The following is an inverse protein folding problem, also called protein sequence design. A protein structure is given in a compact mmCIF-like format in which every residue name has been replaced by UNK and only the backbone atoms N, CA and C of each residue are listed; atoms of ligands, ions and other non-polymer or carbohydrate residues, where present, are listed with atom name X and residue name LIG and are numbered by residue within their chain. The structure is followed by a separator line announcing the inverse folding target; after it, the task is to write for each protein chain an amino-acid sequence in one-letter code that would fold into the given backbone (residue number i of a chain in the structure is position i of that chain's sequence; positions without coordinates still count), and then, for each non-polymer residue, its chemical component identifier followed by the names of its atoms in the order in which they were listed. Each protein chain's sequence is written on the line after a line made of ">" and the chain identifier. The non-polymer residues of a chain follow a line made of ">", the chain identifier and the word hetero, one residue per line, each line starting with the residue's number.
data_IF_909356144544
#
_entry.id   IF_909356144544
#
_cell.length_a   1.000
_cell.length_b   1.000
_cell.length_c   1.000
_cell.angle_alpha   90.00
_cell.angle_beta   90.00
_cell.angle_gamma   90.00
#
_symmetry.space_group_name_H-M   'P 1'
#
loop_
_entity.id
_entity.type
_entity.pdbx_description
1 polymer ?
#
# COMPACT_ATOMS: atom_id res chain seq x y z
N UNK A 1 21.12 21.89 -10.40
CA UNK A 1 20.55 22.47 -9.44
C UNK A 1 21.20 24.12 -8.37
N UNK A 2 20.00 24.12 -8.13
CA UNK A 2 20.05 25.41 -7.39
C UNK A 2 20.59 25.53 -5.89
N UNK A 3 21.23 26.03 -5.87
CA UNK A 3 21.54 25.95 -4.13
C UNK A 3 20.40 26.36 -2.98
N UNK A 4 20.20 25.10 -2.20
CA UNK A 4 19.14 25.71 -1.03
C UNK A 4 19.37 27.25 -0.02
N UNK A 5 20.20 27.54 -0.50
CA UNK A 5 20.20 28.89 0.32
C UNK A 5 20.03 30.44 -0.03
N UNK A 6 19.99 30.39 -1.56
CA UNK A 6 19.42 31.52 -2.56
C UNK A 6 18.30 31.70 -1.49
N UNK A 7 18.24 33.33 -0.88
CA UNK A 7 16.67 33.66 -0.41
C UNK A 7 15.97 34.09 -1.87
N UNK A 8 15.29 33.57 -2.21
CA UNK A 8 14.21 33.76 -3.54
C UNK A 8 13.48 34.84 -2.96
N UNK A 9 13.64 35.75 -3.14
CA UNK A 9 12.68 37.18 -3.35
C UNK A 9 11.14 36.65 -3.19
N UNK A 10 10.37 36.60 -2.05
CA UNK A 10 9.11 36.20 -1.94
C UNK A 10 8.59 36.94 -3.34
N UNK A 11 7.76 36.19 -4.20
CA UNK A 11 6.36 36.40 -5.08
C UNK A 11 5.26 37.19 -4.37
N UNK A 12 5.36 38.64 -4.60
CA UNK A 12 4.41 39.29 -4.07
C UNK A 12 2.96 38.32 -4.04
N UNK A 13 2.79 37.69 -4.58
CA UNK A 13 1.54 36.21 -5.19
C UNK A 13 1.56 35.23 -4.51
N UNK A 14 1.00 35.09 -3.18
CA UNK A 14 0.96 33.49 -2.35
C UNK A 14 1.56 32.71 -2.82
N UNK A 15 2.37 32.02 -1.76
CA UNK A 15 3.55 30.91 -2.26
C UNK A 15 2.39 29.78 -1.53
N UNK A 16 1.49 29.86 -0.56
CA UNK A 16 0.62 28.80 -0.16
C UNK A 16 -0.52 28.32 -0.98
N UNK A 17 -0.67 29.00 -2.79
CA UNK A 17 -1.30 27.94 -3.50
C UNK A 17 -0.70 27.19 -4.62
N UNK A 18 0.62 27.46 -4.17
CA UNK A 18 1.36 26.11 -5.42
C UNK A 18 0.61 24.61 -4.99
N UNK A 19 0.06 24.16 -5.47
CA UNK A 19 -0.71 22.61 -5.83
C UNK A 19 -0.01 21.74 -6.32
N UNK A 20 0.95 22.23 -7.52
CA UNK A 20 1.59 21.18 -7.94
C UNK A 20 2.33 20.39 -7.20
N UNK A 21 2.97 20.88 -6.07
CA UNK A 21 3.15 19.06 -5.22
C UNK A 21 3.04 17.85 -5.03
N UNK A 22 1.10 18.23 -5.69
CA UNK A 22 0.02 16.84 -5.31
C UNK A 22 -0.12 16.48 -6.73
N UNK A 23 0.14 17.53 -7.85
CA UNK A 23 -0.70 16.77 -8.66
C UNK A 23 0.18 15.63 -9.64
N UNK A 24 1.10 15.73 -9.50
CA UNK A 24 2.09 14.20 -9.78
C UNK A 24 1.19 13.06 -8.82
N UNK A 25 1.18 13.10 -7.88
CA UNK A 25 0.54 12.07 -6.99
C UNK A 25 -0.67 12.13 -6.98
N UNK A 26 -1.56 13.03 -7.25
CA UNK A 26 -3.19 12.72 -7.42
C UNK A 26 -3.48 12.32 -9.40
N UNK A 27 -2.01 12.52 -10.16
CA UNK A 27 -2.44 11.86 -11.25
C UNK A 27 -1.83 10.52 -11.12
N UNK A 28 -0.76 9.72 -10.05
CA UNK A 28 -1.19 8.66 -9.39
C UNK A 28 -2.09 8.06 -8.83
N UNK A 29 -2.71 8.17 -8.13
CA UNK A 29 -4.34 8.43 -7.63
C UNK A 29 -4.77 7.86 -8.53
N UNK A 30 -5.27 8.69 -9.52
CA UNK A 30 -6.45 8.82 -10.20
C UNK A 30 -6.35 7.91 -11.41
N UNK A 31 -4.91 7.81 -11.75
CA UNK A 31 -5.09 6.84 -13.13
C UNK A 31 -5.62 5.35 -13.03
N UNK A 32 -5.78 5.26 -14.45
CA UNK A 32 -6.49 3.85 -14.44
C UNK A 32 -5.49 2.72 -14.40
N UNK A 33 -4.17 2.90 -15.42
CA UNK A 33 -3.35 1.84 -15.16
C UNK A 33 -2.48 2.08 -13.74
N UNK A 34 -1.49 0.54 -13.45
CA UNK A 34 -0.87 0.31 -12.51
C UNK A 34 -0.33 1.55 -12.20
N UNK A 35 0.26 1.72 -10.69
CA UNK A 35 1.37 2.55 -10.19
C UNK A 35 2.69 2.75 -11.17
N UNK A 36 3.22 1.19 -11.73
CA UNK A 36 4.81 1.19 -12.08
C UNK A 36 3.88 1.03 -13.60
N UNK A 37 3.20 1.42 -14.23
CA UNK A 37 2.59 0.79 -15.85
C UNK A 37 3.45 2.58 -16.68
N UNK A 38 4.08 2.04 -17.30
CA UNK A 38 4.44 3.42 -18.08
C UNK A 38 5.68 4.10 -17.57
N UNK A 39 6.21 5.02 -18.10
CA UNK A 39 7.58 5.91 -18.19
C UNK A 39 7.53 6.30 -16.83
N UNK A 40 7.02 6.27 -15.97
CA UNK A 40 6.96 7.46 -14.76
C UNK A 40 6.67 6.34 -13.87
N UNK A 41 7.16 5.90 -12.27
CA UNK A 41 6.77 5.42 -11.29
C UNK A 41 5.90 6.19 -10.27
N UNK A 42 4.65 6.44 -10.42
CA UNK A 42 3.74 7.32 -9.62
C UNK A 42 3.56 6.85 -8.06
N UNK A 43 3.98 5.95 -7.14
CA UNK A 43 4.19 5.30 -6.04
C UNK A 43 4.27 5.94 -4.92
N UNK A 44 5.40 7.46 -4.93
CA UNK A 44 5.32 8.37 -4.61
C UNK A 44 6.46 9.58 -5.22
N UNK A 45 6.44 10.78 -3.92
CA UNK A 45 7.05 11.54 -4.62
C UNK A 45 7.53 12.26 -3.51
N UNK A 46 8.97 12.76 -3.44
CA UNK A 46 9.56 13.31 -2.44
C UNK A 46 10.22 14.96 -3.36
N UNK A 47 9.99 15.78 -2.96
CA UNK A 47 10.42 17.21 -3.34
C UNK A 47 10.55 17.86 -2.23
N UNK A 48 11.47 18.84 -2.61
CA UNK A 48 12.16 20.01 -1.57
C UNK A 48 12.20 21.47 -2.42
N UNK A 49 11.37 22.79 -1.90
CA UNK A 49 11.20 24.30 -2.63
C UNK A 49 12.25 24.77 -2.19
N UNK A 50 12.72 25.86 -2.56
CA UNK A 50 14.20 26.36 -2.18
C UNK A 50 13.97 26.94 -0.79
N UNK A 51 12.12 27.47 -0.41
CA UNK A 51 12.10 27.50 0.62
C UNK A 51 12.22 26.49 1.88
N UNK A 52 12.03 27.07 3.34
CA UNK A 52 11.58 26.52 4.46
C UNK A 52 10.57 24.47 3.68
N UNK A 53 10.03 24.54 2.75
CA UNK A 53 8.66 23.46 2.65
C UNK A 53 9.62 22.50 1.99
N UNK A 54 8.80 21.31 2.36
CA UNK A 54 9.53 20.17 1.52
C UNK A 54 7.69 19.24 1.80
N UNK A 55 7.60 18.79 0.64
CA UNK A 55 6.37 17.46 0.33
C UNK A 55 7.09 16.17 0.18
N UNK A 56 6.02 15.50 0.56
CA UNK A 56 6.32 13.74 1.05
C UNK A 56 4.85 13.31 0.40
N UNK A 57 4.86 12.41 -0.62
CA UNK A 57 3.82 11.44 -1.12
C UNK A 57 3.61 9.63 -1.37
N UNK A 58 2.82 9.10 -0.62
CA UNK A 58 3.08 7.89 -0.93
C UNK A 58 1.97 7.41 -1.49
N UNK A 59 1.25 6.63 -2.38
CA UNK A 59 0.38 5.31 -2.98
C UNK A 59 0.15 3.99 -2.49
N UNK A 60 -0.60 3.82 -1.26
CA UNK A 60 -0.55 2.07 -1.53
C UNK A 60 -1.75 1.96 -2.39
N UNK A 61 -1.62 0.63 -3.41
CA UNK A 61 -2.52 -0.64 -3.38
C UNK A 61 -2.74 -1.66 -3.18
N UNK A 62 -4.00 -2.13 -3.52
CA UNK A 62 -4.34 -3.16 -3.01
C UNK A 62 -5.91 -3.58 -3.68
N UNK A 63 -5.66 -5.08 -4.15
CA UNK A 63 -6.76 -5.19 -4.38
C UNK A 63 -8.01 -6.61 -3.46
N UNK A 64 -9.46 -6.08 -3.78
CA UNK A 64 -10.47 -6.83 -2.61
C UNK A 64 -11.53 -6.91 -3.52
N UNK A 65 -12.40 -7.73 -3.22
CA UNK A 65 -13.33 -8.08 -4.04
C UNK A 65 -14.16 -6.91 -4.82
N UNK A 66 -14.75 -7.05 -5.71
CA UNK A 66 -15.80 -6.20 -5.88
C UNK A 66 -17.08 -6.13 -5.49
N UNK A 67 -17.68 -5.69 -4.63
CA UNK A 67 -19.23 -5.88 -4.62
C UNK A 67 -19.68 -4.85 -5.09
N UNK A 68 -20.66 -5.51 -5.79
CA UNK A 68 -21.95 -4.88 -7.31
C UNK A 68 -22.74 -3.77 -6.42
N UNK A 69 -22.68 -4.06 -5.06
CA UNK A 69 -24.18 -2.86 -4.34
C UNK A 69 -23.66 -1.62 -4.31
N UNK A 70 -22.29 -1.00 -4.45
CA UNK A 70 -22.00 0.05 -3.39
C UNK A 70 -22.44 1.14 -5.00
N UNK A 71 -23.84 1.54 -5.59
CA UNK A 71 -23.96 2.59 -5.59
C UNK A 71 -24.54 3.74 -5.36
N UNK A 72 -24.29 4.18 -4.09
CA UNK A 72 -24.94 4.87 -3.09
C UNK A 72 -23.11 5.78 -2.58
N UNK A 73 -22.37 6.42 -3.74
CA UNK A 73 -21.42 7.26 -2.97
C UNK A 73 -21.87 8.35 -2.01
N UNK A 74 -21.25 8.07 -0.86
CA UNK A 74 -21.69 9.19 -0.20
C UNK A 74 -20.51 9.37 0.80
N UNK A 75 -19.60 9.09 0.27
CA UNK A 75 -18.08 9.23 0.38
C UNK A 75 -17.21 10.99 0.36
N UNK A 76 -15.82 11.40 0.89
CA UNK A 76 -15.15 12.08 1.40
C UNK A 76 -14.06 11.62 0.17
N UNK A 77 -13.70 10.68 0.13
CA UNK A 77 -12.71 10.37 -1.09
C UNK A 77 -13.11 10.86 -2.52
N UNK A 78 -12.34 10.46 -3.72
CA UNK A 78 -12.29 10.64 -4.88
C UNK A 78 -12.44 9.09 -5.14
N UNK A 79 -13.53 9.17 -6.03
CA UNK A 79 -13.88 7.85 -6.53
C UNK A 79 -13.37 8.07 -8.16
N UNK A 80 -12.62 6.61 -8.72
CA UNK A 80 -11.67 7.14 -9.98
C UNK A 80 -12.08 5.73 -10.65
N UNK A 81 -11.94 5.42 -11.62
CA UNK A 81 -11.99 4.61 -12.39
C UNK A 81 -10.42 3.13 -12.37
N UNK A 82 -10.69 2.05 -11.54
CA UNK A 82 -9.70 1.00 -11.13
C UNK A 82 -9.57 -0.01 -11.89
N UNK A 83 -8.42 -0.54 -12.26
CA UNK A 83 -8.41 -2.19 -12.62
C UNK A 83 -9.13 -2.77 -11.67
N UNK A 84 -9.52 -3.62 -12.91
CA UNK A 84 -9.84 -4.90 -12.30
C UNK A 84 -9.74 -6.30 -13.12
N UNK A 85 -9.44 -7.16 -12.09
CA UNK A 85 -9.47 -8.67 -12.31
C UNK A 85 -10.43 -9.29 -11.94
N UNK A 86 -11.35 -10.43 -13.80
CA UNK A 86 -12.52 -11.03 -13.60
C UNK A 86 -12.02 -12.21 -13.97
N UNK A 87 -12.09 -13.45 -12.93
CA UNK A 87 -11.54 -14.79 -13.09
C UNK A 87 -12.65 -15.90 -13.09
N UNK A 88 -12.78 -17.02 -13.90
CA UNK A 88 -13.90 -17.84 -13.36
C UNK A 88 -14.23 -18.43 -12.57
N UNK A 89 -13.62 -18.29 -11.35
CA UNK A 89 -13.31 -18.80 -9.96
C UNK A 89 -14.58 -18.61 -9.02
N UNK A 90 -15.52 -17.84 -9.07
CA UNK A 90 -16.75 -17.34 -8.40
C UNK A 90 -17.81 -18.32 -7.95
N UNK A 91 -18.62 -18.12 -6.86
CA UNK A 91 -19.38 -19.11 -6.40
C UNK A 91 -21.07 -19.25 -7.22
N UNK A 92 -21.91 -18.83 -7.15
CA UNK A 92 -22.68 -19.31 -7.93
C UNK A 92 -23.11 -18.50 -9.44
N UNK A 93 -22.72 -17.32 -9.77
CA UNK A 93 -22.16 -16.45 -10.50
C UNK A 93 -21.03 -17.38 -11.64
N UNK A 94 -20.15 -17.78 -11.58
CA UNK A 94 -19.31 -18.61 -12.19
C UNK A 94 -18.11 -17.54 -12.27
N UNK A 95 -17.82 -16.10 -12.12
CA UNK A 95 -17.19 -15.57 -11.90
C UNK A 95 -16.68 -14.48 -10.47
N UNK A 96 -15.33 -14.29 -10.32
CA UNK A 96 -14.92 -13.63 -9.13
C UNK A 96 -14.50 -12.26 -9.93
N UNK A 97 -14.74 -11.14 -9.80
CA UNK A 97 -14.16 -9.72 -9.87
C UNK A 97 -13.51 -9.49 -8.96
N UNK A 98 -12.12 -8.73 -8.96
CA UNK A 98 -11.62 -7.97 -7.88
C UNK A 98 -11.26 -6.39 -8.68
N UNK A 99 -10.91 -5.31 -7.58
CA UNK A 99 -11.21 -3.88 -8.26
C UNK A 99 -9.73 -3.94 -7.10
N UNK A 100 -9.11 -2.69 -8.10
CA UNK A 100 -8.15 -2.31 -7.63
C UNK A 100 -8.22 -1.12 -6.53
N UNK A 101 -7.74 -0.98 -4.81
CA UNK A 101 -8.31 0.15 -4.19
C UNK A 101 -6.25 0.54 -4.35
N UNK A 102 -7.02 2.52 -4.18
CA UNK A 102 -5.70 3.05 -3.85
C UNK A 102 -5.75 4.09 -2.53
N UNK A 103 -4.65 4.44 -1.94
CA UNK A 103 -5.19 4.76 -0.35
C UNK A 103 -3.73 5.39 -0.69
N UNK A 104 -3.66 7.24 -0.51
CA UNK A 104 -2.52 8.29 -0.93
C UNK A 104 -2.55 8.90 0.34
N UNK A 105 -1.51 8.78 1.09
CA UNK A 105 -0.58 9.19 1.86
C UNK A 105 -0.18 10.82 1.62
N UNK A 106 -0.46 11.86 2.32
CA UNK A 106 0.31 12.73 1.71
C UNK A 106 0.85 14.32 2.84
N UNK A 107 1.62 14.09 2.65
CA UNK A 107 2.43 15.60 3.94
C UNK A 107 3.23 16.33 3.21
N UNK A 108 2.58 18.08 3.73
CA UNK A 108 3.05 19.02 3.33
C UNK A 108 3.85 19.64 4.41
N UNK A 109 5.45 20.15 4.65
CA UNK A 109 5.88 19.84 6.23
C UNK A 109 6.63 21.81 6.10
N UNK A 110 6.82 22.29 6.65
CA UNK A 110 7.94 23.28 6.70
C UNK A 110 9.44 22.30 7.82
N UNK A 111 10.54 22.51 6.96
CA UNK A 111 11.69 22.35 8.29
C UNK A 111 12.26 23.41 8.61
N UNK A 112 12.18 23.04 9.84
CA UNK A 112 12.70 23.97 11.42
C UNK A 112 11.52 25.13 11.63
N UNK A 113 10.32 24.45 12.14
CA UNK A 113 9.33 25.25 13.31
C UNK A 113 10.03 25.07 14.85
N UNK A 114 10.80 26.08 14.99
CA UNK A 114 11.06 26.51 16.83
C UNK A 114 9.71 26.60 17.14
N UNK A 115 8.99 25.02 17.95
CA UNK A 115 7.54 25.86 19.24
C UNK A 115 8.51 25.39 20.18
N UNK A 116 9.99 26.02 20.68
CA UNK A 116 10.37 25.96 22.03
C UNK A 116 9.37 25.80 23.28
N UNK A 117 7.83 25.56 23.25
CA UNK A 117 6.92 26.10 23.52
C UNK A 117 5.84 25.00 24.07
N UNK A 118 6.41 23.61 23.17
CA UNK A 118 5.45 22.77 23.60
C UNK A 118 5.88 21.17 23.83
N UNK A 119 5.40 21.01 25.24
CA UNK A 119 5.93 19.78 26.00
C UNK A 119 5.85 18.40 25.44
N UNK A 120 4.10 18.30 24.66
CA UNK A 120 3.60 17.20 23.76
C UNK A 120 3.97 17.09 22.52
N UNK A 121 5.16 16.74 21.91
CA UNK A 121 5.55 17.19 20.22
C UNK A 121 4.68 15.69 19.51
N UNK A 122 4.52 14.53 20.24
CA UNK A 122 3.92 13.88 19.64
C UNK A 122 2.76 14.02 19.03
N UNK A 123 2.00 15.19 20.00
CA UNK A 123 0.17 15.17 19.69
C UNK A 123 0.08 16.36 18.84
N UNK A 124 1.30 17.14 18.67
CA UNK A 124 1.05 18.22 18.03
C UNK A 124 1.56 18.22 15.77
N UNK A 125 2.36 17.56 16.20
CA UNK A 125 2.82 16.72 14.58
C UNK A 125 2.16 17.25 13.57
N UNK A 126 0.94 17.12 13.63
CA UNK A 126 -0.26 17.96 12.83
C UNK A 126 -1.28 18.85 12.40
N UNK A 127 -0.94 19.60 13.67
CA UNK A 127 -1.84 20.27 14.57
C UNK A 127 -0.72 21.33 14.30
N UNK A 128 0.31 21.67 14.43
CA UNK A 128 0.98 23.06 13.85
C UNK A 128 0.60 23.63 12.73
N UNK A 129 0.91 25.09 12.96
CA UNK A 129 0.89 25.53 11.15
C UNK A 129 1.40 25.17 10.56
N UNK A 130 2.80 24.94 10.50
CA UNK A 130 4.25 24.20 9.49
C UNK A 130 3.85 22.68 8.93
N UNK A 131 2.48 22.06 9.42
CA UNK A 131 2.58 20.73 8.46
C UNK A 131 1.03 20.64 8.13
N UNK A 132 1.24 20.58 6.98
CA UNK A 132 0.08 20.01 6.09
C UNK A 132 -0.33 18.49 5.97
N UNK A 133 -1.04 17.48 6.03
CA UNK A 133 -1.42 16.62 5.81
C UNK A 133 -2.50 15.49 5.62
N UNK A 134 -2.94 14.80 4.85
CA UNK A 134 -3.90 14.21 4.42
C UNK A 134 -3.99 12.37 4.20
N UNK A 135 -4.85 11.70 4.72
CA UNK A 135 -5.12 10.35 4.07
C UNK A 135 -6.33 10.14 3.33
N UNK A 136 -6.19 9.94 2.13
CA UNK A 136 -7.32 9.87 0.92
C UNK A 136 -7.33 8.41 0.42
N UNK A 137 -8.55 7.94 0.30
CA UNK A 137 -8.98 6.60 -0.60
C UNK A 137 -10.17 6.74 -1.87
N UNK A 138 -10.45 5.63 -2.13
CA UNK A 138 -11.56 5.80 -2.79
C UNK A 138 -13.14 6.22 -2.17
N UNK A 139 -13.13 6.31 -1.11
CA UNK A 139 -14.27 6.28 -0.15
C UNK A 139 -14.07 7.83 0.47
N UNK A 140 -13.48 7.65 1.59
CA UNK A 140 -13.50 8.48 2.87
C UNK A 140 -11.56 9.37 2.56
N UNK A 141 -11.79 10.72 3.11
CA UNK A 141 -10.75 11.48 3.95
C UNK A 141 -10.60 10.62 5.24
N UNK A 142 -9.69 10.63 5.71
CA UNK A 142 -9.53 9.71 6.74
C UNK A 142 -8.26 10.80 7.99
N UNK A 143 -9.22 11.27 8.81
CA UNK A 143 -8.55 12.08 9.78
C UNK A 143 -7.39 11.44 10.34
N UNK A 144 -5.87 12.35 10.18
CA UNK A 144 -4.94 11.68 10.77
C UNK A 144 -4.83 11.92 12.45
N UNK A 145 -4.32 10.58 13.25
CA UNK A 145 -4.59 10.60 14.29
C UNK A 145 -3.85 9.79 14.54
N UNK A 146 -2.67 10.43 15.86
CA UNK A 146 -1.53 9.69 16.25
C UNK A 146 -1.84 9.56 17.95
N UNK A 147 -1.47 8.73 18.56
CA UNK A 147 -1.20 8.90 20.20
C UNK A 147 0.38 8.85 20.65
N UNK A 148 0.37 8.80 21.51
CA UNK A 148 1.54 8.92 22.39
C UNK A 148 1.96 7.08 22.26
N UNK A 149 1.20 6.37 22.73
CA UNK A 149 0.99 5.17 22.33
C UNK A 149 1.42 4.29 21.22
N UNK A 150 1.37 4.89 20.13
CA UNK A 150 1.28 4.44 18.67
C UNK A 150 3.04 4.41 18.20
N UNK A 151 3.74 5.73 18.94
CA UNK A 151 4.66 5.88 19.08
C UNK A 151 5.96 4.52 19.69
N UNK A 152 5.28 4.81 20.86
CA UNK A 152 5.90 3.84 21.75
C UNK A 152 5.77 1.97 20.86
N UNK A 153 4.67 1.70 20.97
CA UNK A 153 4.63 0.69 19.91
C UNK A 153 5.35 0.61 18.64
N UNK A 154 5.09 1.06 17.85
CA UNK A 154 5.83 1.14 16.30
C UNK A 154 7.55 1.49 16.68
N UNK A 155 7.93 1.89 17.42
CA UNK A 155 9.45 2.11 17.93
C UNK A 155 10.17 3.09 17.02
N UNK A 156 9.31 4.59 16.54
CA UNK A 156 9.14 5.13 15.69
C UNK A 156 9.91 6.71 16.53
N UNK A 157 11.10 7.59 16.42
CA UNK A 157 11.49 8.22 17.30
C UNK A 157 10.56 9.57 16.64
N UNK A 158 9.94 10.51 17.61
CA UNK A 158 9.75 11.93 17.13
C UNK A 158 11.05 12.93 17.33
N UNK A 159 11.23 13.54 16.26
CA UNK A 159 12.26 14.64 16.10
C UNK A 159 11.67 16.19 15.68
N UNK A 160 11.85 16.75 16.38
CA UNK A 160 11.78 18.13 16.50
C UNK A 160 11.71 19.12 15.50
N UNK A 161 12.66 19.00 14.34
CA UNK A 161 13.49 20.05 13.79
C UNK A 161 12.85 19.14 12.53
N UNK A 162 11.86 17.64 12.43
CA UNK A 162 11.54 17.29 11.47
C UNK A 162 10.56 16.55 11.70
N UNK A 163 9.40 17.24 12.27
CA UNK A 163 8.00 17.02 12.63
C UNK A 163 7.21 16.43 11.72
N UNK A 164 6.92 17.20 11.09
CA UNK A 164 6.32 16.69 9.85
C UNK A 164 6.79 15.43 8.55
N UNK A 165 8.13 15.40 9.07
CA UNK A 165 8.56 14.26 8.31
C UNK A 165 8.10 12.87 9.40
N UNK A 166 8.82 12.83 10.20
CA UNK A 166 8.28 11.67 11.36
C UNK A 166 6.80 11.15 11.55
N UNK A 167 6.35 12.18 11.16
CA UNK A 167 4.46 12.04 11.28
C UNK A 167 4.14 11.54 10.08
N UNK A 168 4.84 11.74 8.65
CA UNK A 168 4.59 10.91 8.24
C UNK A 168 4.87 9.12 7.27
N UNK A 169 6.14 9.38 8.18
CA UNK A 169 6.89 7.85 8.56
C UNK A 169 5.95 7.08 9.46
N UNK A 170 5.12 7.36 10.67
CA UNK A 170 4.20 7.25 11.20
C UNK A 170 2.78 7.05 10.47
N UNK A 171 2.89 7.51 9.40
CA UNK A 171 1.02 7.49 8.79
C UNK A 171 1.80 6.18 7.99
N UNK A 172 2.69 6.12 7.09
CA UNK A 172 3.08 5.24 6.33
C UNK A 172 3.13 3.86 6.98
N UNK A 173 3.64 3.97 8.62
CA UNK A 173 3.61 2.71 9.16
C UNK A 173 1.95 1.95 9.59
N UNK A 174 1.17 2.96 9.62
CA UNK A 174 -0.01 2.50 9.92
C UNK A 174 -0.42 2.33 8.54
N UNK A 175 -0.64 2.70 7.76
CA UNK A 175 -1.16 2.45 6.45
C UNK A 175 -0.33 1.31 6.21
N UNK A 176 0.61 0.59 6.22
CA UNK A 176 1.64 -0.68 5.87
C UNK A 176 0.73 -1.62 6.66
N UNK A 177 0.27 -1.99 8.23
CA UNK A 177 -0.70 -2.19 8.69
C UNK A 177 -1.71 -2.70 8.04
N UNK A 178 -2.46 -1.59 7.49
CA UNK A 178 -3.80 -1.47 6.89
C UNK A 178 -3.76 -2.36 5.60
N UNK A 179 -2.80 -2.13 4.78
CA UNK A 179 -2.27 -3.21 3.63
C UNK A 179 -2.19 -4.33 3.28
N UNK A 180 -1.40 -5.00 4.55
CA UNK A 180 -1.15 -6.18 4.61
C UNK A 180 -2.56 -6.70 5.41
N UNK A 181 -3.41 -6.35 6.16
CA UNK A 181 -4.34 -6.64 6.57
C UNK A 181 -5.86 -6.47 5.24
N UNK A 182 -5.35 -5.63 4.33
CA UNK A 182 -6.52 -5.86 2.89
C UNK A 182 -6.45 -6.79 2.61
N UNK A 183 -5.08 -7.12 2.06
CA UNK A 183 -4.39 -7.91 1.07
C UNK A 183 -4.84 -9.81 1.78
N UNK A 184 -4.45 -9.23 3.38
CA UNK A 184 -5.09 -10.93 3.83
C UNK A 184 -6.55 -10.82 3.87
N UNK A 185 -7.35 -9.82 3.96
CA UNK A 185 -8.81 -9.97 3.81
C UNK A 185 -9.39 -10.35 2.17
N UNK A 186 -8.67 -10.06 1.08
CA UNK A 186 -8.63 -10.88 0.11
C UNK A 186 -7.99 -11.85 -0.46
N UNK A 187 -7.07 -12.26 0.39
CA UNK A 187 -6.70 -13.64 0.00
C UNK A 187 -7.31 -14.91 0.21
N UNK A 188 -7.98 -14.16 1.68
CA UNK A 188 -9.12 -14.99 2.84
C UNK A 188 -10.71 -15.37 1.74
N UNK A 189 -10.93 -14.18 0.65
CA UNK A 189 -11.93 -14.21 0.16
C UNK A 189 -11.57 -15.61 -0.79
N UNK A 190 -9.96 -15.19 -1.38
CA UNK A 190 -9.75 -16.28 -2.34
C UNK A 190 -9.76 -17.84 -2.33
N UNK A 191 -9.73 -18.04 -0.41
CA UNK A 191 -9.39 -19.30 0.12
C UNK A 191 -10.97 -19.83 0.02
N UNK A 192 -11.89 -18.85 0.57
CA UNK A 192 -13.14 -19.40 0.74
C UNK A 192 -14.12 -19.54 -0.60
N UNK A 193 -13.44 -19.38 -1.90
CA UNK A 193 -14.08 -19.61 -3.22
C UNK A 193 -13.35 -20.97 -3.10
N UNK A 194 -12.80 -21.76 -2.52
CA UNK A 194 -12.19 -22.96 -2.69
C UNK A 194 -12.90 -24.37 -1.42
N UNK A 195 -13.27 -23.39 -0.81
CA UNK A 195 -14.12 -24.64 0.41
C UNK A 195 -14.82 -25.16 0.38
N UNK A 196 -14.65 -26.52 0.48
CA UNK A 196 -15.44 -27.85 0.41
C UNK A 196 -16.33 -27.86 1.82
N UNK A 197 -17.55 -27.44 1.67
CA UNK A 197 -18.92 -27.46 2.99
C UNK A 197 -19.15 -29.17 3.44
N UNK A 198 -19.42 -29.37 4.55
CA UNK A 198 -19.54 -31.14 4.70
C UNK A 198 -20.99 -31.66 4.17
N UNK A 199 -21.75 -30.22 4.19
CA UNK A 199 -23.05 -30.55 3.00
C UNK A 199 -22.31 -31.29 1.27
N UNK A 200 -21.00 -31.19 1.08
CA UNK A 200 -20.46 -31.81 -0.30
C UNK A 200 -20.32 -32.58 0.10
N UNK A 201 -19.96 -33.48 1.74
CA UNK A 201 -19.63 -34.84 0.91
C UNK A 201 -20.32 -35.49 1.97
N UNK A 202 -21.62 -34.84 3.01
CA UNK A 202 -22.14 -35.90 3.50
C UNK A 202 -23.20 -36.18 3.05
N UNK A 203 -23.13 -37.36 1.72
CA UNK A 203 -23.97 -38.01 1.32
C UNK A 203 -25.16 -38.12 0.50
N UNK A 204 -25.63 -36.51 0.43
CA UNK A 204 -27.06 -36.01 0.06
C UNK A 204 -26.86 -35.62 -1.12
N UNK A 205 -25.87 -35.23 -1.99
CA UNK A 205 -25.50 -35.60 -3.75
C UNK A 205 -23.99 -36.31 -3.81
N UNK A 206 -24.50 -37.48 -4.40
CA UNK A 206 -23.32 -38.10 -4.98
C UNK A 206 -22.71 -37.82 -6.02
N UNK A 207 -23.47 -36.81 -6.79
CA UNK A 207 -23.20 -36.44 -8.18
C UNK A 207 -21.65 -35.33 -7.71
N UNK A 208 -22.55 -34.48 -6.77
CA UNK A 208 -21.14 -33.48 -6.09
C UNK A 208 -19.63 -34.09 -5.62
N UNK A 209 -20.03 -34.90 -4.86
CA UNK A 209 -18.56 -36.16 -3.84
C UNK A 209 -17.95 -35.98 -5.66
N UNK A 210 -18.77 -36.79 -6.48
CA UNK A 210 -17.85 -37.68 -7.82
C UNK A 210 -16.98 -36.64 -8.11
N UNK A 211 -17.76 -35.07 -8.27
CA UNK A 211 -17.19 -33.84 -9.06
C UNK A 211 -16.32 -33.73 -8.50
N UNK A 212 -16.47 -33.48 -7.11
CA UNK A 212 -15.07 -33.46 -6.28
C UNK A 212 -13.99 -34.35 -6.16
N UNK A 213 -14.26 -35.45 -6.27
CA UNK A 213 -13.39 -36.22 -6.33
C UNK A 213 -12.38 -36.78 -8.12
N UNK A 214 -13.26 -36.73 -8.66
CA UNK A 214 -12.59 -37.27 -10.32
C UNK A 214 -12.60 -36.44 -11.39
N UNK A 215 -13.33 -34.63 -11.27
CA UNK A 215 -13.45 -34.11 -12.01
C UNK A 215 -14.14 -34.29 -13.86
N UNK A 216 -15.02 -34.73 -13.68
CA UNK A 216 -14.84 -35.57 -14.73
C UNK A 216 -15.09 -34.55 -16.11
N UNK A 217 -16.03 -33.23 -15.70
CA UNK A 217 -15.76 -31.82 -16.41
C UNK A 217 -14.30 -31.36 -16.79
N UNK A 218 -13.51 -31.44 -15.79
CA UNK A 218 -12.26 -30.66 -15.83
C UNK A 218 -12.24 -29.24 -15.47
N UNK A 219 -13.86 -28.80 -14.32
CA UNK A 219 -14.33 -27.64 -14.06
C UNK A 219 -13.01 -26.95 -13.06
N UNK A 220 -12.89 -28.11 -11.95
CA UNK A 220 -12.26 -27.97 -10.50
C UNK A 220 -10.77 -27.99 -10.79
N UNK A 221 -10.26 -28.53 -11.80
CA UNK A 221 -8.93 -28.55 -12.22
C UNK A 221 -8.46 -27.02 -12.90
N UNK A 222 -9.54 -26.65 -13.74
CA UNK A 222 -9.23 -24.97 -14.29
C UNK A 222 -9.38 -24.42 -13.08
N UNK A 223 -10.51 -24.40 -12.36
CA UNK A 223 -10.51 -23.29 -11.29
C UNK A 223 -9.32 -23.24 -10.04
N UNK A 224 -8.73 -24.37 -10.15
CA UNK A 224 -7.66 -24.15 -9.67
C UNK A 224 -6.34 -23.76 -10.44
N UNK A 225 -6.52 -24.02 -11.76
CA UNK A 225 -5.25 -23.31 -12.03
C UNK A 225 -4.93 -21.84 -12.66
N UNK A 226 -6.53 -21.34 -12.54
CA UNK A 226 -6.71 -20.44 -12.71
C UNK A 226 -6.67 -18.69 -11.24
N UNK A 227 -7.27 -20.11 -9.72
CA UNK A 227 -6.98 -19.26 -8.89
C UNK A 227 -5.27 -19.18 -8.55
N UNK A 228 -4.36 -19.97 -8.88
CA UNK A 228 -3.08 -20.16 -9.00
C UNK A 228 -2.62 -19.16 -9.75
N UNK A 229 -2.63 -18.53 -11.04
CA UNK A 229 -2.66 -17.90 -11.64
C UNK A 229 -2.55 -16.21 -11.10
N UNK A 230 -4.44 -16.70 -10.44
CA UNK A 230 -4.34 -15.12 -9.97
C UNK A 230 -3.55 -14.82 -8.60
N UNK A 231 -3.40 -15.91 -8.20
CA UNK A 231 -2.31 -15.34 -7.06
C UNK A 231 -0.80 -14.89 -6.98
N UNK A 232 -0.30 -15.78 -8.57
CA UNK A 232 1.13 -14.94 -9.20
C UNK A 232 0.53 -13.50 -9.71
N UNK A 233 -0.92 -12.70 -10.10
CA UNK A 233 -0.94 -11.49 -10.47
C UNK A 233 -0.74 -10.49 -9.34
N UNK A 234 -1.42 -11.30 -8.23
CA UNK A 234 -1.17 -9.95 -6.66
C UNK A 234 -0.01 -10.77 -5.92
N UNK A 235 0.86 -11.59 -6.12
CA UNK A 235 2.59 -11.66 -5.91
C UNK A 235 2.84 -10.20 -6.92
N UNK A 236 2.85 -10.14 -7.45
CA UNK A 236 3.44 -8.91 -8.12
C UNK A 236 3.00 -7.34 -7.79
N UNK A 237 1.57 -7.07 -7.45
CA UNK A 237 1.22 -6.10 -6.99
C UNK A 237 1.87 -5.99 -5.42
N UNK A 238 1.71 -7.15 -4.41
CA UNK A 238 2.51 -6.91 -3.30
C UNK A 238 3.84 -6.72 -3.13
N UNK A 239 4.47 -7.07 -4.23
CA UNK A 239 5.51 -6.94 -4.34
C UNK A 239 6.13 -4.96 -4.92
N UNK A 240 5.07 -4.17 -4.77
CA UNK A 240 5.28 -2.97 -5.30
C UNK A 240 5.70 -2.52 -4.21
N UNK A 241 5.08 -2.37 -3.57
CA UNK A 241 4.81 -1.46 -1.93
C UNK A 241 6.69 -1.72 -1.26
N UNK A 242 6.91 -2.72 -0.96
CA UNK A 242 8.60 -2.78 0.21
C UNK A 242 9.57 -2.15 -0.91
N UNK A 243 9.48 -2.20 -2.09
CA UNK A 243 10.17 -2.16 -3.44
C UNK A 243 10.35 0.08 -3.16
N UNK A 244 9.19 -0.02 -3.63
CA UNK A 244 8.76 1.65 -3.60
C UNK A 244 8.88 2.29 -2.50
N UNK A 245 8.72 1.95 -0.80
CA UNK A 245 9.59 2.23 -0.07
C UNK A 245 10.92 2.47 -0.01
N UNK A 246 11.39 1.27 -0.09
CA UNK A 246 13.29 1.13 -0.31
C UNK A 246 13.52 2.35 -1.50
N UNK A 247 12.99 2.55 -2.21
CA UNK A 247 13.27 3.25 -3.37
C UNK A 247 13.29 4.90 -2.84
N UNK A 248 12.03 4.82 -2.06
CA UNK A 248 12.30 6.23 -0.91
C UNK A 248 12.70 6.74 0.08
N UNK A 249 13.24 5.95 0.64
CA UNK A 249 14.18 5.27 1.58
C UNK A 249 15.80 6.33 0.85
N UNK A 250 15.91 5.39 -0.17
CA UNK A 250 17.38 5.61 -1.10
C UNK A 250 16.96 6.88 -1.59
N UNK A 251 16.12 7.56 -2.27
CA UNK A 251 15.86 8.63 -2.28
C UNK A 251 16.13 10.12 -1.45
N UNK A 252 15.67 9.62 -0.09
CA UNK A 252 16.04 10.57 0.70
C UNK A 252 17.29 10.57 1.63
N UNK A 253 18.16 9.30 1.34
CA UNK A 253 19.28 9.18 1.82
C UNK A 253 20.37 9.99 0.44
N UNK A 254 19.67 10.02 -0.87
CA UNK A 254 20.69 10.74 -1.32
C UNK A 254 20.38 12.19 -1.63
N UNK A 255 19.13 13.02 -0.74
CA UNK A 255 18.79 13.72 -1.21
C UNK A 255 19.10 15.01 -0.42
N UNK A 256 19.36 14.13 1.51
CA UNK A 256 19.85 14.57 2.71
C UNK A 256 20.93 13.54 3.23
N UNK A 257 22.18 13.57 2.60
CA UNK A 257 23.11 12.48 3.18
C UNK A 257 23.46 12.69 4.50
N UNK A 258 23.41 14.11 5.18
CA UNK A 258 23.68 13.91 6.87
C UNK A 258 24.65 13.65 7.70
N UNK A 259 25.40 12.98 6.84
CA UNK A 259 26.33 12.44 7.28
C UNK A 259 27.77 12.44 6.69
N UNK A 260 28.85 13.06 7.38
CA UNK A 260 30.25 13.38 7.05
C UNK A 260 30.12 14.28 5.39
N UNK A 261 28.90 15.51 5.47
CA UNK A 261 28.76 15.93 4.14
C UNK A 261 29.69 17.69 4.47
N UNK A 262 30.37 18.14 3.83
CA UNK A 262 30.81 19.38 4.13
C UNK A 262 29.93 20.95 3.99
N UNK A 263 28.73 20.23 3.33
CA UNK A 263 27.70 21.77 3.01
C UNK A 263 26.57 21.49 3.71
N UNK A 264 25.73 22.79 3.80
CA UNK A 264 25.22 23.21 4.76
C UNK A 264 23.80 22.60 4.28
N UNK A 265 23.17 21.51 5.17
CA UNK A 265 22.14 20.48 5.30
C UNK A 265 20.54 20.40 5.54
N UNK A 266 19.82 20.64 5.22
CA UNK A 266 18.33 20.84 5.60
C UNK A 266 18.59 20.73 7.14
N UNK A 267 19.17 19.19 7.51
CA UNK A 267 18.75 18.92 9.22
C UNK A 267 19.79 18.80 9.46
N UNK A 268 20.74 18.49 10.56
CA UNK A 268 21.02 18.65 11.26
C UNK A 268 21.99 16.97 11.28
N UNK A 269 22.71 16.54 11.55
CA UNK A 269 23.73 15.00 11.79
C UNK A 269 22.71 14.19 12.35
N UNK A 270 22.19 14.50 14.02
CA UNK A 270 21.58 13.43 14.81
C UNK A 270 20.32 13.31 14.36
N UNK A 271 19.44 14.83 13.74
CA UNK A 271 18.22 14.60 12.97
C UNK A 271 18.58 13.84 11.84
N UNK A 272 18.99 13.70 11.05
CA UNK A 272 18.95 13.04 9.88
C UNK A 272 18.93 11.34 9.93
N UNK A 273 20.58 11.32 11.20
CA UNK A 273 20.44 9.88 11.80
C UNK A 273 19.30 9.10 12.03
N UNK A 274 18.30 10.23 13.35
CA UNK A 274 16.98 9.26 13.78
C UNK A 274 15.88 9.53 12.26
N UNK A 275 16.21 10.39 11.35
CA UNK A 275 14.98 10.05 10.44
C UNK A 275 15.51 8.69 9.48
N UNK A 276 16.85 8.48 9.35
CA UNK A 276 17.00 7.70 8.55
C UNK A 276 16.56 6.05 9.10
N UNK A 277 16.76 6.00 10.65
CA UNK A 277 16.65 5.05 11.36
C UNK A 277 15.01 4.48 11.57
N UNK A 278 14.27 5.69 11.27
CA UNK A 278 12.93 5.68 11.43
C UNK A 278 12.39 5.23 9.92
N UNK A 279 13.12 5.20 9.08
CA UNK A 279 12.98 5.08 7.64
C UNK A 279 13.65 3.41 7.26
N UNK A 280 14.69 2.85 8.25
CA UNK A 280 14.76 1.40 7.60
C UNK A 280 14.48 0.75 8.57
N UNK A 281 13.34 1.13 10.23
CA UNK A 281 12.80 0.57 10.55
C UNK A 281 11.16 0.38 10.00
N UNK A 282 10.68 1.38 9.29
CA UNK A 282 9.40 1.64 8.29
C UNK A 282 9.65 0.01 7.36
N UNK A 283 11.07 0.33 6.39
CA UNK A 283 11.30 -0.45 5.03
C UNK A 283 11.25 -2.13 5.98
N UNK A 284 11.74 -2.37 6.89
CA UNK A 284 11.70 -3.78 7.77
C UNK A 284 10.38 -4.00 8.06
N UNK A 285 9.81 -3.54 8.68
CA UNK A 285 8.82 -3.50 8.68
C UNK A 285 7.84 -3.90 7.72
N UNK A 286 7.71 -3.41 6.71
CA UNK A 286 7.41 -3.58 5.53
C UNK A 286 7.58 -4.72 4.96
N UNK A 287 8.92 -5.43 4.77
CA UNK A 287 9.47 -6.57 4.29
C UNK A 287 9.08 -7.74 5.21
N UNK A 288 8.87 -7.26 6.23
CA UNK A 288 8.31 -8.64 7.38
C UNK A 288 6.76 -8.76 6.96
N UNK A 289 6.10 -7.85 6.89
CA UNK A 289 4.37 -7.94 6.43
C UNK A 289 4.16 -8.97 4.98
N UNK A 290 5.33 -8.51 4.17
CA UNK A 290 5.89 -8.67 2.78
C UNK A 290 5.90 -9.69 2.69
N UNK A 291 6.57 -10.43 3.77
CA UNK A 291 7.42 -11.91 3.41
C UNK A 291 6.08 -13.12 4.21
N UNK A 292 5.53 -12.46 5.05
CA UNK A 292 4.46 -13.11 5.47
C UNK A 292 3.24 -13.56 4.07
N UNK A 293 2.85 -12.29 3.60
CA UNK A 293 2.04 -12.92 2.40
C UNK A 293 2.56 -13.34 1.20
N UNK A 294 3.88 -13.28 0.59
CA UNK A 294 4.41 -13.50 0.11
C UNK A 294 4.50 -15.51 0.08
N UNK A 295 4.69 -15.59 0.70
CA UNK A 295 4.96 -16.69 1.87
C UNK A 295 3.21 -17.54 1.44
N UNK A 296 2.55 -16.81 1.93
CA UNK A 296 0.98 -17.44 1.64
C UNK A 296 0.17 -17.55 0.76
N UNK A 297 1.07 -16.73 -0.22
CA UNK A 297 0.83 -16.86 -1.69
C UNK A 297 1.30 -17.96 -2.26
N UNK A 298 2.86 -18.37 -2.43
CA UNK A 298 3.56 -19.35 -2.97
C UNK A 298 3.01 -20.59 -2.44
N UNK A 299 3.12 -20.66 -0.79
CA UNK A 299 2.38 -22.11 -0.22
C UNK A 299 0.93 -22.39 -1.33
N UNK A 300 -0.09 -21.55 -1.43
CA UNK A 300 -1.01 -21.58 -1.55
C UNK A 300 -1.61 -21.78 -2.90
N UNK A 301 -0.74 -20.84 -4.12
CA UNK A 301 -0.63 -21.73 -5.31
C UNK A 301 -0.02 -22.87 -5.40
N UNK A 302 0.80 -23.40 -4.54
CA UNK A 302 1.55 -24.86 -4.59
C UNK A 302 0.43 -25.88 -4.44
N UNK A 303 -0.13 -25.63 -3.30
CA UNK A 303 -1.52 -26.55 -3.00
C UNK A 303 -2.36 -26.62 -4.14
N UNK A 304 -2.82 -25.52 -4.66
CA UNK A 304 -3.81 -25.47 -5.80
C UNK A 304 -3.06 -26.39 -7.16
N UNK A 305 -1.83 -26.37 -7.57
CA UNK A 305 -1.44 -26.85 -8.17
C UNK A 305 -1.17 -28.18 -8.12
N UNK A 306 -0.90 -28.94 -6.88
CA UNK A 306 -0.74 -30.24 -6.50
C UNK A 306 -2.35 -30.32 -6.65
N UNK A 307 -3.01 -30.09 -5.81
CA UNK A 307 -4.67 -30.70 -6.14
C UNK A 307 -5.16 -30.51 -7.51
N UNK A 308 -4.95 -29.42 -8.30
CA UNK A 308 -4.70 -29.94 -9.94
C UNK A 308 -4.49 -31.06 -10.58
N UNK A 309 -3.56 -31.31 -10.20
CA UNK A 309 -2.56 -32.50 -10.90
C UNK A 309 -2.90 -33.83 -10.73
N UNK A 310 -3.71 -33.95 -8.82
CA UNK A 310 -4.07 -34.94 -8.69
C UNK A 310 -5.47 -35.34 -9.05
N UNK A 311 -6.39 -34.13 -9.52
CA UNK A 311 -7.81 -34.22 -10.28
C UNK A 311 -6.99 -34.80 -11.79
N UNK A 312 -6.50 -34.63 -12.27
CA UNK A 312 -5.86 -34.39 -13.74
C UNK A 312 -5.74 -36.19 -14.05
N UNK A 313 -4.29 -36.42 -12.37
CA UNK A 313 -4.43 -38.12 -12.53
C UNK A 313 -5.46 -39.32 -12.38
N UNK A 314 -6.66 -38.68 -11.27
CA UNK A 314 -7.41 -39.58 -11.77
C UNK A 314 -8.45 -39.67 -12.52
N UNK A 315 -8.82 -38.44 -13.36
CA UNK A 315 -9.63 -38.72 -14.42
C UNK A 315 -8.75 -39.34 -15.57
N UNK A 316 -8.04 -39.44 -15.57
CA UNK A 316 -7.09 -40.78 -16.39
C UNK A 316 -6.83 -41.91 -16.29
N UNK A 317 -7.59 -42.03 -14.98
CA UNK A 317 -7.76 -43.30 -14.32
C UNK A 317 -8.93 -44.05 -14.73
N UNK A 318 -9.85 -43.16 -14.53
CA UNK A 318 -11.50 -43.57 -14.73
C UNK A 318 -11.93 -43.89 -16.19
N UNK A 319 -11.36 -43.24 -17.32
CA UNK A 319 -10.90 -42.89 -18.29
C UNK A 319 -10.30 -44.16 -19.38
N UNK A 320 -9.64 -45.71 -18.52
CA UNK A 320 -9.45 -46.99 -18.72
C UNK A 320 -10.06 -47.73 -18.23
#
# INVERSE_FOLDING_TARGET
>A
MTHPTKEVEPLPDNPDRDLSWTLDSLHGFCRKDGLEDGNRHLSWSLGTFPDRWMYLNFIFHYFTPHDTDADKWIGSGIRCDRQTITVPIGGPRGRATFIEQRVWFSVRTATAYDDSRAPDLAKRLLKGPATLGFVLDDVLHHPIRMTQKDWEMRGLEPVKGASGVTAFQMLLWGGVDEWSRRWNACLDYVDRLHEVQIEDIDGSDPEKLNDLMFDPRGSLAKKYFVTAHLLKIFRRHIDVLPRSLQQMRSKWQSTYPGVDSDLLERFDNPTQLTLLKNWSRLVDHAGALHEKLAHRIEKRSGELLNLRNTLLLARATVRN
#
